data_IF_108317897505
#
_entry.id   IF_108317897505
#
_cell.length_a   1.000
_cell.length_b   1.000
_cell.length_c   1.000
_cell.angle_alpha   90.00
_cell.angle_beta   90.00
_cell.angle_gamma   90.00
#
_symmetry.space_group_name_H-M   'P 1'
#
loop_
_entity.id
_entity.type
_entity.pdbx_description
1 polymer ?
#
# COMPACT_ATOMS: atom_id res chain seq x y z
N UNK A 1 -6.62 -0.88 28.44
CA UNK A 1 -5.57 -1.25 27.12
C UNK A 1 -5.79 -0.19 25.93
N UNK A 2 -4.43 0.29 25.73
CA UNK A 2 -4.70 1.43 24.57
C UNK A 2 -5.09 0.35 23.49
N UNK A 3 -6.44 0.53 22.80
CA UNK A 3 -6.88 0.10 21.42
C UNK A 3 -6.44 1.04 20.32
N UNK A 4 -5.89 2.52 20.43
CA UNK A 4 -5.76 3.31 19.30
C UNK A 4 -4.94 2.90 18.43
N UNK A 5 -5.28 3.14 17.41
CA UNK A 5 -4.23 2.55 16.03
C UNK A 5 -2.85 3.56 15.93
N UNK A 6 -1.81 2.60 15.87
CA UNK A 6 -0.49 3.22 15.97
C UNK A 6 0.10 3.06 14.80
N UNK A 7 0.67 4.44 13.79
CA UNK A 7 1.46 3.95 12.16
C UNK A 7 2.68 3.82 12.79
N UNK A 8 3.64 2.97 12.15
CA UNK A 8 5.29 2.78 12.34
C UNK A 8 5.79 1.99 11.69
N UNK A 9 7.27 2.39 11.59
CA UNK A 9 7.96 1.51 10.44
C UNK A 9 7.87 -0.20 11.50
N UNK A 10 7.69 -1.00 10.03
CA UNK A 10 7.29 -2.15 9.96
C UNK A 10 8.71 -2.61 10.72
N UNK A 11 9.52 -3.54 11.38
CA UNK A 11 9.99 -4.75 11.78
C UNK A 11 10.30 -6.48 11.64
N UNK A 12 11.41 -6.97 11.74
CA UNK A 12 11.44 -8.22 10.91
C UNK A 12 10.20 -9.16 11.83
N UNK A 13 9.96 -8.78 13.21
CA UNK A 13 8.96 -9.41 13.39
C UNK A 13 7.46 -9.17 13.02
N UNK A 14 7.08 -8.13 12.39
CA UNK A 14 6.04 -7.78 11.71
C UNK A 14 5.37 -8.75 10.37
N UNK A 15 6.59 -8.96 10.07
CA UNK A 15 6.64 -9.88 8.55
C UNK A 15 5.93 -11.12 8.43
N UNK A 16 5.69 -12.22 9.49
CA UNK A 16 5.39 -13.53 8.92
C UNK A 16 3.63 -13.14 9.34
N UNK A 17 3.13 -12.43 10.38
CA UNK A 17 1.71 -11.41 10.28
C UNK A 17 0.89 -11.07 8.96
N UNK A 18 2.11 -10.17 8.90
CA UNK A 18 1.69 -9.46 7.38
C UNK A 18 1.70 -10.41 6.11
N UNK A 19 2.65 -11.76 6.11
CA UNK A 19 2.65 -12.39 4.87
C UNK A 19 1.00 -13.30 4.94
N UNK A 20 1.21 -13.45 6.34
CA UNK A 20 -0.19 -14.92 6.63
C UNK A 20 -1.30 -13.71 6.08
N UNK A 21 -1.64 -12.66 6.50
CA UNK A 21 -3.06 -12.34 5.73
C UNK A 21 -2.93 -12.01 4.55
N UNK A 22 -2.10 -11.11 4.11
CA UNK A 22 -1.60 -10.81 2.53
C UNK A 22 -2.22 -12.20 1.72
N UNK A 23 -1.78 -13.28 2.26
CA UNK A 23 -1.39 -14.99 0.73
C UNK A 23 -3.45 -15.32 0.88
N UNK A 24 -4.36 -14.45 2.08
CA UNK A 24 -5.79 -15.29 2.03
C UNK A 24 -6.34 -13.77 1.07
N UNK A 25 -5.86 -12.97 0.82
CA UNK A 25 -6.54 -12.04 -0.03
C UNK A 25 -6.83 -12.86 -1.34
N UNK A 26 -8.62 -12.88 -1.89
CA UNK A 26 -8.56 -13.90 -2.99
C UNK A 26 -8.00 -13.48 -4.27
N UNK A 27 -7.29 -12.57 -4.83
CA UNK A 27 -6.55 -11.94 -6.04
C UNK A 27 -5.40 -12.32 -5.77
N UNK A 28 -5.08 -12.52 -4.70
CA UNK A 28 -3.59 -13.03 -4.11
C UNK A 28 -3.46 -14.04 -4.47
N UNK A 29 -4.42 -14.88 -3.64
CA UNK A 29 -4.34 -16.35 -3.61
C UNK A 29 -4.30 -17.28 -5.02
N UNK A 30 -5.09 -16.60 -5.94
CA UNK A 30 -5.51 -17.10 -7.27
C UNK A 30 -4.34 -17.25 -8.11
N UNK A 31 -3.61 -15.65 -7.57
CA UNK A 31 -2.40 -15.79 -8.91
C UNK A 31 -1.02 -16.40 -7.84
N UNK A 32 -1.71 -17.39 -7.26
CA UNK A 32 -0.67 -18.48 -6.37
C UNK A 32 0.61 -17.67 -5.51
N UNK A 33 0.40 -16.23 -5.33
CA UNK A 33 0.78 -15.66 -4.32
C UNK A 33 0.85 -16.19 -2.86
N UNK A 34 2.14 -16.52 -2.17
CA UNK A 34 2.13 -17.50 -1.01
C UNK A 34 2.67 -16.69 0.18
N UNK A 35 2.40 -16.90 1.66
CA UNK A 35 2.93 -16.24 2.71
C UNK A 35 4.64 -16.06 2.43
N UNK A 36 5.18 -17.03 2.13
CA UNK A 36 6.63 -17.05 1.63
C UNK A 36 7.42 -16.17 1.19
N UNK A 37 6.53 -15.76 -0.39
CA UNK A 37 6.61 -15.24 -1.19
C UNK A 37 6.41 -13.44 -0.73
N UNK A 38 5.39 -13.29 -0.32
CA UNK A 38 5.55 -11.93 0.30
C UNK A 38 6.39 -12.04 1.70
N UNK A 39 6.57 -12.57 2.55
CA UNK A 39 7.81 -12.63 3.97
C UNK A 39 9.01 -12.10 3.25
N UNK A 40 9.22 -12.87 1.80
CA UNK A 40 10.62 -12.27 1.30
C UNK A 40 10.65 -11.00 0.82
N UNK A 41 9.42 -10.93 0.19
CA UNK A 41 9.37 -9.47 -0.47
C UNK A 41 9.42 -8.03 0.71
N UNK A 42 8.91 -8.87 1.65
CA UNK A 42 8.80 -7.42 3.20
C UNK A 42 10.16 -7.35 3.72
N UNK A 43 11.12 -8.67 3.70
CA UNK A 43 12.40 -8.75 4.03
C UNK A 43 13.00 -8.23 3.20
N UNK A 44 12.80 -7.95 1.75
CA UNK A 44 13.65 -7.17 1.24
C UNK A 44 13.62 -5.44 1.34
N UNK A 45 12.23 -5.56 1.37
CA UNK A 45 11.97 -4.16 1.39
C UNK A 45 12.32 -3.27 3.28
N UNK A 46 12.49 -4.22 3.94
CA UNK A 46 13.01 -3.55 5.50
C UNK A 46 14.17 -3.43 5.13
N UNK A 47 15.15 -3.70 3.88
CA UNK A 47 16.66 -3.33 4.37
C UNK A 47 16.56 -2.34 2.83
N UNK A 48 15.95 -2.06 1.92
CA UNK A 48 15.89 -1.14 0.98
C UNK A 48 16.04 0.02 1.22
N UNK A 49 16.78 0.98 1.39
CA UNK A 49 16.94 2.37 1.94
C UNK A 49 16.37 3.27 0.42
N UNK A 50 15.76 2.62 -0.45
CA UNK A 50 14.89 3.50 -1.69
C UNK A 50 13.03 3.22 -1.33
N UNK A 51 12.39 2.06 -0.21
CA UNK A 51 11.57 1.42 0.06
C UNK A 51 11.25 2.18 1.68
N UNK A 52 10.37 2.46 1.86
CA UNK A 52 9.62 2.36 3.20
C UNK A 52 8.43 1.57 3.31
N UNK A 53 8.45 0.55 4.57
CA UNK A 53 7.23 -0.36 5.02
C UNK A 53 6.82 0.04 6.02
N UNK A 54 5.68 0.71 5.99
CA UNK A 54 4.83 1.40 7.59
C UNK A 54 3.60 -0.27 7.62
N UNK A 55 3.72 -0.24 9.27
CA UNK A 55 3.04 -1.10 9.92
C UNK A 55 1.83 -0.39 10.65
N UNK A 56 0.77 -0.65 10.67
CA UNK A 56 -0.66 -0.21 11.26
C UNK A 56 -0.59 -1.57 12.62
N UNK A 57 -0.62 -0.97 13.96
CA UNK A 57 -0.56 -1.77 14.49
C UNK A 57 -1.85 -1.43 15.58
N UNK A 58 -2.25 -2.21 16.54
CA UNK A 58 -3.68 -2.40 17.34
C UNK A 58 -3.19 -3.10 18.62
N UNK A 59 -3.25 -2.50 19.79
CA UNK A 59 -2.89 -3.28 21.02
C UNK A 59 -1.36 -4.13 20.71
N UNK A 60 -0.38 -3.80 20.18
CA UNK A 60 0.47 -4.34 19.68
C UNK A 60 0.35 -5.01 18.90
N UNK A 61 -0.27 -5.29 18.13
CA UNK A 61 -0.40 -6.37 16.86
C UNK A 61 -0.98 -5.83 15.98
N UNK A 62 0.03 -6.24 14.70
CA UNK A 62 -0.08 -5.99 13.50
C UNK A 62 -1.48 -6.27 12.58
N UNK A 63 -1.83 -5.16 12.20
CA UNK A 63 -3.55 -5.28 11.15
C UNK A 63 -3.37 -4.64 9.99
N UNK A 64 -2.52 -4.21 9.69
CA UNK A 64 -2.01 -3.58 7.91
C UNK A 64 -0.86 -3.17 8.06
N UNK A 65 -0.29 -2.89 7.02
CA UNK A 65 0.94 -2.30 6.07
C UNK A 65 0.61 -1.33 4.82
N UNK A 66 1.96 -0.74 4.56
CA UNK A 66 1.69 -0.43 3.78
C UNK A 66 3.67 -0.15 2.72
N UNK A 67 3.84 -1.03 1.70
CA UNK A 67 4.96 -1.01 1.27
C UNK A 67 5.07 -0.13 -0.14
N UNK A 68 6.22 1.18 0.06
CA UNK A 68 6.01 1.82 -0.90
C UNK A 68 7.73 2.35 -0.95
N UNK A 69 7.50 2.54 -2.54
CA UNK A 69 9.27 3.01 -2.84
C UNK A 69 9.16 4.50 -3.22
N UNK A 70 10.18 4.86 -2.59
CA UNK A 70 10.32 6.22 -2.51
C UNK A 70 10.54 7.37 -4.07
N UNK A 71 10.99 6.32 -4.87
CA UNK A 71 11.11 7.13 -6.12
C UNK A 71 10.49 6.16 -7.30
N UNK A 72 9.72 5.06 -7.10
CA UNK A 72 9.01 3.90 -8.05
C UNK A 72 7.95 4.94 -8.73
N UNK A 73 7.81 5.90 -8.92
CA UNK A 73 6.97 6.55 -10.14
C UNK A 73 8.06 7.18 -11.06
N UNK A 74 8.21 6.81 -11.81
CA UNK A 74 9.12 6.99 -13.22
C UNK A 74 10.31 7.76 -12.61
N UNK A 75 10.94 7.22 -11.40
CA UNK A 75 12.16 8.04 -10.71
C UNK A 75 12.16 9.41 -10.08
N UNK A 76 10.86 9.73 -9.80
CA UNK A 76 10.37 10.99 -9.08
C UNK A 76 9.18 10.50 -8.17
N UNK A 77 8.30 10.34 -8.52
CA UNK A 77 7.28 10.54 -7.21
C UNK A 77 7.07 9.01 -6.79
N UNK A 78 6.19 8.94 -5.30
CA UNK A 78 6.17 7.83 -4.69
C UNK A 78 5.57 7.01 -5.80
N UNK A 79 5.35 5.67 -5.01
CA UNK A 79 4.63 4.35 -5.69
C UNK A 79 4.13 3.81 -4.47
N UNK A 80 3.34 3.70 -4.22
CA UNK A 80 2.30 2.81 -3.02
C UNK A 80 2.48 1.44 -3.81
N UNK A 81 3.46 0.51 -3.70
CA UNK A 81 3.35 -1.03 -4.37
C UNK A 81 2.42 -1.84 -4.00
N UNK A 82 2.02 -1.80 -2.90
CA UNK A 82 0.80 -3.13 -1.95
C UNK A 82 0.61 -2.17 -1.04
N UNK A 83 -0.56 -1.60 -0.29
CA UNK A 83 -1.12 -2.22 0.91
C UNK A 83 -2.17 -3.35 1.37
N UNK A 84 -2.06 -3.39 2.50
CA UNK A 84 -3.04 -4.65 2.87
C UNK A 84 -3.16 -5.06 4.23
N UNK A 85 -4.71 -4.49 4.65
CA UNK A 85 -5.34 -4.70 5.60
C UNK A 85 -5.58 -6.11 6.05
N UNK A 86 -5.50 -6.81 7.49
CA UNK A 86 -6.28 -7.49 7.89
C UNK A 86 -7.73 -7.63 7.69
N UNK A 87 -8.28 -9.08 7.13
CA UNK A 87 -9.88 -9.13 6.82
C UNK A 87 -10.40 -9.00 7.90
N UNK A 88 -9.53 -9.21 9.54
CA UNK A 88 -10.36 -8.73 10.30
C UNK A 88 -11.37 -8.01 11.02
N UNK A 89 -10.23 -6.57 10.55
CA UNK A 89 -10.12 -5.10 10.74
C UNK A 89 -10.75 -4.21 9.46
N UNK A 90 -11.24 -4.85 8.64
CA UNK A 90 -11.16 -4.03 7.37
C UNK A 90 -12.66 -2.99 7.95
N UNK A 91 -12.65 -2.02 6.54
CA UNK A 91 -13.46 -0.94 6.85
C UNK A 91 -13.56 0.11 8.27
N UNK A 92 -12.14 -0.56 9.31
CA UNK A 92 -12.11 0.22 10.26
C UNK A 92 -11.07 1.44 10.58
N UNK A 93 -11.27 2.07 8.95
CA UNK A 93 -10.02 3.03 8.97
C UNK A 93 -8.45 3.28 8.80
N UNK A 94 -8.07 1.69 8.98
CA UNK A 94 -6.69 1.22 8.77
C UNK A 94 -6.10 1.86 7.39
N UNK A 95 -6.48 1.32 6.38
CA UNK A 95 -6.43 1.81 5.40
C UNK A 95 -5.63 3.11 5.29
N UNK A 96 -7.01 4.22 5.47
CA UNK A 96 -7.23 5.52 5.31
C UNK A 96 -5.97 6.14 6.26
N UNK A 97 -5.74 5.55 7.10
CA UNK A 97 -4.42 5.96 8.48
C UNK A 97 -3.37 5.66 7.87
N UNK A 98 -2.88 4.39 6.93
CA UNK A 98 -1.59 3.92 6.26
C UNK A 98 -1.25 5.04 5.14
N UNK A 99 -2.50 5.33 4.49
CA UNK A 99 -2.38 6.53 3.20
C UNK A 99 -2.18 7.73 3.89
N UNK A 100 -2.94 8.21 4.95
CA UNK A 100 -2.51 9.73 5.24
C UNK A 100 -0.96 9.55 6.00
N UNK A 101 -0.32 8.70 6.64
CA UNK A 101 0.95 8.65 6.70
C UNK A 101 2.27 8.88 5.60
N UNK A 102 1.45 7.88 4.73
CA UNK A 102 2.60 8.18 3.63
C UNK A 102 2.19 9.40 2.70
N UNK A 103 1.04 10.10 2.30
CA UNK A 103 0.67 11.11 1.83
C UNK A 103 1.50 12.42 2.58
N UNK A 104 1.51 12.19 3.87
CA UNK A 104 2.12 13.15 4.69
C UNK A 104 3.35 12.88 4.63
N UNK A 105 3.94 11.99 4.67
CA UNK A 105 5.62 11.53 4.64
C UNK A 105 5.98 11.87 3.49
N UNK A 106 5.62 11.60 2.00
CA UNK A 106 6.23 11.53 0.89
C UNK A 106 5.70 11.78 -0.05
N UNK A 107 4.20 12.29 -0.11
CA UNK A 107 3.60 13.20 -0.73
C UNK A 107 3.95 14.20 -1.31
N UNK A 108 4.65 15.33 -0.61
CA UNK A 108 5.37 16.66 -1.78
C UNK A 108 7.33 15.89 -2.00
N UNK A 109 7.76 16.54 -2.97
CA UNK A 109 6.91 17.50 -3.68
C UNK A 109 6.19 17.00 -4.87
N UNK A 110 6.29 15.77 -5.01
CA UNK A 110 5.82 14.58 -6.68
C UNK A 110 4.88 14.39 -6.57
N UNK A 111 3.81 14.24 -5.24
CA UNK A 111 3.14 13.28 -5.56
C UNK A 111 3.05 11.63 -5.68
N UNK A 112 2.34 11.23 -5.50
CA UNK A 112 2.03 9.67 -5.00
C UNK A 112 1.23 8.88 -6.56
N UNK A 113 1.97 7.92 -7.04
CA UNK A 113 1.72 6.60 -7.27
C UNK A 113 0.91 5.42 -7.18
N UNK A 114 -0.32 4.97 -7.47
CA UNK A 114 -0.22 3.31 -7.46
C UNK A 114 -1.17 3.07 -8.58
N UNK A 115 -0.98 1.41 -8.24
CA UNK A 115 -1.84 0.16 -9.71
C UNK A 115 -2.73 0.07 -8.68
N UNK A 116 -3.81 -0.36 -9.73
CA UNK A 116 -4.91 -1.24 -8.98
C UNK A 116 -5.63 -1.78 -10.24
N UNK A 117 -5.53 -3.04 -9.91
CA UNK A 117 -6.51 -4.09 -11.20
C UNK A 117 -7.66 -3.76 -10.91
N UNK A 118 -8.22 -3.52 -12.41
CA UNK A 118 -9.49 -2.84 -13.17
C UNK A 118 -10.55 -3.38 -12.18
N UNK A 119 -10.75 -5.05 -12.21
CA UNK A 119 -11.72 -5.90 -11.55
C UNK A 119 -11.90 -5.48 -10.18
N UNK A 120 -10.98 -4.63 -9.75
CA UNK A 120 -11.02 -4.59 -8.21
C UNK A 120 -11.36 -3.77 -7.89
N UNK A 121 -13.03 -3.47 -7.73
CA UNK A 121 -13.54 -2.06 -7.73
C UNK A 121 -13.62 -1.48 -6.38
N UNK A 122 -13.91 -2.08 -4.96
CA UNK A 122 -13.63 -2.13 -3.54
C UNK A 122 -12.36 -0.77 -3.63
N UNK A 123 -11.31 -1.30 -4.12
CA UNK A 123 -9.81 -0.64 -3.86
C UNK A 123 -9.75 0.49 -4.86
N UNK A 124 -10.58 0.59 -5.91
CA UNK A 124 -10.94 1.63 -7.09
C UNK A 124 -11.69 2.74 -5.96
N UNK A 125 -12.66 2.31 -5.37
CA UNK A 125 -13.20 3.28 -4.66
C UNK A 125 -12.96 3.49 -3.74
N UNK A 126 -11.94 3.47 -2.88
CA UNK A 126 -11.25 3.47 -1.83
C UNK A 126 -10.03 4.58 -1.81
N UNK A 127 -9.57 3.88 -2.93
CA UNK A 127 -8.37 5.61 -3.71
C UNK A 127 -8.99 6.45 -4.28
N UNK A 128 -10.13 6.18 -4.97
CA UNK A 128 -10.77 7.43 -5.67
C UNK A 128 -11.41 8.39 -4.35
N UNK A 129 -11.68 7.82 -3.19
CA UNK A 129 -12.60 8.52 -2.30
C UNK A 129 -11.13 9.16 -1.30
N UNK A 130 -9.87 9.10 -1.21
CA UNK A 130 -8.72 9.68 -0.87
C UNK A 130 -8.01 10.85 -1.67
N UNK A 131 -9.28 10.63 -3.25
CA UNK A 131 -8.86 11.99 -4.31
C UNK A 131 -7.52 11.47 -5.00
N UNK A 132 -7.79 10.07 -5.37
CA UNK A 132 -6.67 9.48 -6.02
C UNK A 132 -7.45 9.88 -7.89
N UNK A 133 -6.67 10.21 -8.62
CA UNK A 133 -7.58 10.26 -10.66
C UNK A 133 -6.65 9.11 -11.23
N UNK A 134 -7.61 8.66 -11.63
CA UNK A 134 -7.18 7.66 -12.51
C UNK A 134 -6.51 8.58 -14.17
N UNK A 135 -5.46 7.81 -14.06
CA UNK A 135 -4.44 8.63 -15.39
C UNK A 135 -4.03 7.72 -16.37
N UNK A 136 -4.14 6.65 -16.34
CA UNK A 136 -3.84 5.56 -17.30
C UNK A 136 -4.48 4.13 -17.30
N UNK A 137 -4.18 3.43 -17.90
CA UNK A 137 -3.85 1.87 -17.56
C UNK A 137 -2.49 1.09 -18.09
N UNK A 138 -2.81 -0.15 -17.78
CA UNK A 138 -1.55 -0.66 -18.52
C UNK A 138 -1.47 -2.07 -18.48
N UNK A 139 -2.28 -2.63 -19.73
CA UNK A 139 -3.04 -4.18 -20.32
C UNK A 139 -1.82 -5.20 -19.84
N UNK A 140 -2.08 -6.58 -19.33
CA UNK A 140 -1.28 -7.62 -19.27
C UNK A 140 -0.18 -6.75 -18.53
N UNK A 141 -0.21 -6.08 -17.84
CA UNK A 141 0.86 -6.23 -16.53
C UNK A 141 1.43 -7.17 -15.67
N UNK A 142 0.71 -7.16 -14.74
CA UNK A 142 0.52 -7.87 -13.68
C UNK A 142 0.26 -9.45 -13.70
N UNK A 143 -1.10 -9.57 -15.03
CA UNK A 143 -1.70 -10.97 -14.88
C UNK A 143 -2.08 -11.01 -16.25
N UNK A 144 -1.89 -11.53 -17.31
CA UNK A 144 -2.49 -11.77 -18.64
C UNK A 144 -4.10 -11.32 -18.14
N UNK A 145 -4.65 -11.00 -19.68
CA UNK A 145 -6.04 -10.80 -19.72
C UNK A 145 -7.04 -9.33 -18.35
N UNK A 146 -5.86 -9.08 -17.23
CA UNK A 146 -5.93 -8.24 -16.98
C UNK A 146 -5.34 -6.51 -16.89
N UNK A 147 -5.72 -5.84 -16.61
CA UNK A 147 -5.05 -4.34 -16.66
C UNK A 147 -5.06 -3.78 -15.87
N UNK A 148 -3.96 -2.80 -15.54
CA UNK A 148 -3.61 -1.90 -14.02
C UNK A 148 -4.38 -0.59 -13.99
N UNK A 149 -4.92 0.15 -13.40
CA UNK A 149 -5.42 1.22 -13.55
C UNK A 149 -4.54 2.06 -13.07
N UNK A 150 -3.81 2.94 -13.51
CA UNK A 150 -2.82 3.57 -13.00
C UNK A 150 -3.79 5.19 -12.14
N UNK A 151 -3.54 5.20 -10.91
CA UNK A 151 -3.84 6.35 -10.24
C UNK A 151 -3.23 7.35 -9.68
N UNK A 152 -2.91 8.76 -9.84
CA UNK A 152 -2.16 9.57 -9.23
C UNK A 152 -2.54 10.66 -8.37
N UNK A 153 -2.07 11.18 -7.29
CA UNK A 153 -2.46 12.26 -6.50
C UNK A 153 -1.14 12.74 -6.17
N UNK A 154 -1.51 14.51 -6.26
CA UNK A 154 -0.86 15.02 -6.78
C UNK A 154 -0.34 15.78 -5.69
N UNK A 155 1.20 16.24 -4.93
CA UNK A 155 1.32 16.86 -3.78
C UNK A 155 0.18 18.09 -3.55
N UNK A 156 -0.32 18.40 -2.29
CA UNK A 156 -0.99 19.68 -2.23
C UNK A 156 0.07 20.90 -2.40
N UNK A 157 -0.87 21.76 -3.64
CA UNK A 157 -0.21 22.87 -3.96
C UNK A 157 0.26 23.73 -2.69
N UNK A 158 1.55 24.02 -1.88
CA UNK A 158 1.98 24.67 -1.04
C UNK A 158 1.42 26.13 -1.27
N UNK A 159 1.21 26.61 -0.02
CA UNK A 159 0.96 28.16 -0.37
C UNK A 159 2.26 28.57 -0.86
N UNK A 160 2.26 29.38 -1.80
CA UNK A 160 3.93 30.05 -2.32
C UNK A 160 4.50 30.31 -1.03
N UNK A 161 6.05 30.61 -0.88
CA UNK A 161 6.43 30.95 -0.64
C UNK A 161 6.52 32.70 -0.46
#
# INVERSE_FOLDING_TARGET
>A
MNDALVIRPAVEADVEAMAAWTARVPLFAEHGITAASVARQLRTALTDAGASLLVAERGGVPVGFAHFLLKGGFGRSGYLKLLSVDGAVRSQGVGRALMAALEEAYGRPNGLFLLCTHTNADARRFYEGLGYAQVGEVPDYLTPGLREVIYFKAAPRGAAP
#
